data_IF_884952960798
#
_entry.id   IF_884952960798
#
_cell.length_a   1.000
_cell.length_b   1.000
_cell.length_c   1.000
_cell.angle_alpha   90.00
_cell.angle_beta   90.00
_cell.angle_gamma   90.00
#
_symmetry.space_group_name_H-M   'P 1'
#
loop_
_entity.id
_entity.type
_entity.pdbx_description
1 polymer ?
#
# COMPACT_ATOMS: atom_id res chain seq x y z
N UNK A 1 -8.16 14.16 -1.74
CA UNK A 1 -8.03 15.47 -1.30
C UNK A 1 -8.33 16.53 -1.86
N UNK A 2 -7.94 16.26 -3.02
CA UNK A 2 -8.35 18.00 -3.51
C UNK A 2 -9.27 18.13 -4.08
N UNK A 3 -10.22 17.06 -4.48
CA UNK A 3 -11.76 17.13 -4.70
C UNK A 3 -12.77 17.49 -3.22
N UNK A 4 -12.12 16.98 -2.53
CA UNK A 4 -13.16 17.42 -1.33
C UNK A 4 -12.85 18.79 -1.00
N UNK A 5 -11.19 19.36 -0.87
CA UNK A 5 -11.03 20.59 -0.70
C UNK A 5 -11.92 21.80 -1.41
N UNK A 6 -12.08 21.08 -3.12
CA UNK A 6 -13.21 22.25 -3.76
C UNK A 6 -14.44 22.48 -3.37
N UNK A 7 -14.62 20.97 -2.62
CA UNK A 7 -16.19 21.31 -2.32
C UNK A 7 -16.89 21.68 -0.65
N UNK A 8 -14.79 22.37 -0.28
CA UNK A 8 -15.18 23.14 1.07
C UNK A 8 -15.28 21.58 2.37
N UNK A 9 -15.15 20.68 2.00
CA UNK A 9 -15.15 19.93 2.95
C UNK A 9 -13.72 19.13 3.69
N UNK A 10 -13.94 19.37 5.07
CA UNK A 10 -12.66 19.42 6.17
C UNK A 10 -12.31 17.94 5.99
N UNK A 11 -10.77 17.31 5.66
CA UNK A 11 -10.52 16.18 6.48
C UNK A 11 -9.30 16.43 7.93
N UNK A 12 -9.82 15.73 8.47
CA UNK A 12 -10.97 14.41 8.94
C UNK A 12 -12.00 14.45 9.50
N UNK A 13 -12.12 15.96 9.64
CA UNK A 13 -13.77 16.33 10.43
C UNK A 13 -14.55 16.11 9.63
N UNK A 14 -14.87 16.43 8.47
CA UNK A 14 -15.98 16.14 7.72
C UNK A 14 -15.85 14.52 6.83
N UNK A 15 -15.29 14.09 6.40
CA UNK A 15 -14.68 13.15 5.83
C UNK A 15 -13.18 12.56 6.31
N UNK A 16 -12.75 11.29 6.29
CA UNK A 16 -12.05 10.77 6.92
C UNK A 16 -11.28 10.32 5.35
N UNK A 17 -10.19 10.35 5.28
CA UNK A 17 -9.34 9.62 4.01
C UNK A 17 -8.51 8.58 4.14
N UNK A 18 -8.34 7.44 3.42
CA UNK A 18 -6.99 6.95 3.70
C UNK A 18 -7.16 5.97 2.30
N UNK A 19 -5.70 5.87 1.96
CA UNK A 19 -5.02 5.15 0.85
C UNK A 19 -4.24 4.05 1.30
N UNK A 20 -3.61 3.95 -0.30
CA UNK A 20 -2.93 2.52 -0.04
C UNK A 20 -2.09 2.58 -0.85
N UNK A 21 -0.28 2.04 -0.55
CA UNK A 21 0.87 2.12 -0.99
C UNK A 21 1.85 3.13 -0.05
N UNK A 22 0.97 3.90 0.47
CA UNK A 22 2.21 4.87 1.27
C UNK A 22 3.47 5.09 0.35
N UNK A 23 2.77 5.61 -0.76
CA UNK A 23 3.65 6.40 -1.47
C UNK A 23 4.27 7.70 -1.07
N UNK A 24 5.38 8.46 -1.37
CA UNK A 24 5.94 9.26 -0.56
C UNK A 24 5.43 10.47 -0.32
N UNK A 25 4.09 11.19 -1.22
CA UNK A 25 3.29 11.88 -1.35
C UNK A 25 2.64 11.77 -0.33
N UNK A 26 1.93 11.03 0.31
CA UNK A 26 1.23 10.72 1.73
C UNK A 26 1.78 11.35 2.84
N UNK A 27 3.21 11.73 3.17
CA UNK A 27 3.77 12.77 3.71
C UNK A 27 3.61 13.81 3.53
N UNK A 28 3.25 14.32 2.04
CA UNK A 28 3.65 15.46 1.56
C UNK A 28 2.34 16.14 1.18
N UNK A 29 1.46 15.86 1.56
CA UNK A 29 -0.36 16.09 0.79
C UNK A 29 -0.65 16.56 2.44
N UNK A 30 -1.47 17.80 2.64
CA UNK A 30 -2.40 18.43 3.88
C UNK A 30 -3.98 18.01 3.78
N UNK A 31 -4.01 17.49 4.80
CA UNK A 31 -3.38 16.56 5.90
C UNK A 31 -2.25 15.32 5.49
N UNK A 32 -1.47 14.94 6.00
CA UNK A 32 -0.95 13.26 5.83
C UNK A 32 -1.91 13.13 5.54
N UNK A 33 -1.40 11.80 4.81
CA UNK A 33 -2.48 10.76 4.20
C UNK A 33 -2.20 9.08 4.92
N UNK A 34 -3.19 9.09 6.22
CA UNK A 34 -3.33 7.58 6.40
C UNK A 34 -3.23 6.72 5.12
N UNK A 35 -2.77 5.90 5.19
CA UNK A 35 -2.41 4.61 4.06
C UNK A 35 -2.13 3.02 4.74
N UNK A 36 -2.31 1.93 4.13
CA UNK A 36 -1.48 0.70 3.97
C UNK A 36 0.16 0.99 3.67
N UNK A 37 1.23 0.32 3.98
CA UNK A 37 2.44 0.27 3.92
C UNK A 37 2.36 -1.65 3.56
N UNK A 38 3.21 -2.03 2.39
CA UNK A 38 3.58 -2.69 2.09
C UNK A 38 4.58 -3.15 1.78
N UNK A 39 5.31 -3.93 2.19
CA UNK A 39 7.27 -4.69 2.09
C UNK A 39 7.01 -4.90 0.54
N UNK A 40 7.23 -3.85 -0.17
CA UNK A 40 7.14 -4.12 -1.93
C UNK A 40 8.58 -4.65 -1.93
N UNK A 41 9.97 -4.49 -1.38
CA UNK A 41 10.74 -5.55 -1.67
C UNK A 41 10.52 -6.83 -1.79
N UNK A 42 9.98 -7.12 -0.50
CA UNK A 42 10.23 -8.75 -0.28
C UNK A 42 8.95 -8.94 -1.01
N UNK A 43 7.75 -8.81 -1.56
CA UNK A 43 6.87 -9.21 -2.47
C UNK A 43 7.52 -8.93 -3.67
N UNK A 44 8.16 -8.26 -4.58
CA UNK A 44 9.33 -8.76 -5.20
C UNK A 44 10.02 -9.67 -5.49
N UNK A 45 10.87 -9.81 -4.64
CA UNK A 45 11.72 -10.70 -4.09
C UNK A 45 10.87 -12.28 -4.35
N UNK A 46 10.01 -12.56 -3.65
CA UNK A 46 8.81 -13.73 -3.49
C UNK A 46 8.50 -14.30 -4.84
N UNK A 47 8.20 -13.02 -5.29
CA UNK A 47 7.79 -13.23 -7.03
C UNK A 47 8.75 -13.89 -8.04
N UNK A 48 9.58 -13.03 -7.85
CA UNK A 48 11.34 -13.43 -8.76
C UNK A 48 11.82 -14.93 -8.08
N UNK A 49 11.44 -15.31 -7.43
CA UNK A 49 11.96 -16.40 -6.48
C UNK A 49 11.21 -17.47 -7.21
N UNK A 50 9.41 -17.24 -6.99
CA UNK A 50 8.98 -18.28 -7.99
C UNK A 50 9.15 -18.25 -9.48
N UNK A 51 9.17 -17.34 -9.98
CA UNK A 51 9.24 -17.52 -11.54
C UNK A 51 10.53 -18.26 -11.66
N UNK A 52 11.81 -17.95 -10.71
CA UNK A 52 12.99 -18.84 -11.24
C UNK A 52 12.75 -20.06 -11.26
N UNK A 53 12.07 -20.40 -9.92
CA UNK A 53 12.09 -22.22 -9.69
C UNK A 53 10.76 -22.09 -10.70
N UNK A 54 9.99 -21.83 -11.12
CA UNK A 54 9.21 -22.58 -12.39
C UNK A 54 10.01 -22.64 -13.45
N UNK A 55 10.64 -21.61 -13.94
CA UNK A 55 11.69 -21.67 -15.41
C UNK A 55 13.00 -22.90 -14.76
N UNK A 56 13.07 -23.19 -13.86
CA UNK A 56 14.24 -24.01 -13.34
C UNK A 56 13.58 -25.57 -13.70
N UNK A 57 12.02 -25.49 -13.62
CA UNK A 57 11.24 -26.69 -13.83
C UNK A 57 10.98 -27.49 -12.67
N UNK A 58 10.98 -26.63 -11.53
CA UNK A 58 10.43 -27.08 -9.91
C UNK A 58 9.02 -27.41 -10.16
N UNK A 59 8.12 -27.85 -9.75
CA UNK A 59 7.18 -27.98 -9.73
C UNK A 59 6.62 -27.75 -8.31
N UNK A 60 6.80 -28.07 -7.45
CA UNK A 60 6.87 -28.18 -5.80
C UNK A 60 6.29 -27.12 -5.36
N UNK A 61 6.59 -26.06 -6.24
CA UNK A 61 6.14 -24.66 -5.28
C UNK A 61 4.36 -24.16 -5.69
N UNK A 62 3.72 -24.00 -4.97
CA UNK A 62 2.35 -23.31 -4.81
C UNK A 62 2.08 -21.89 -5.41
N UNK A 63 2.01 -21.55 -6.67
CA UNK A 63 1.67 -20.12 -7.35
C UNK A 63 0.78 -18.98 -5.63
N UNK A 64 0.18 -19.95 -5.03
CA UNK A 64 -0.09 -18.72 -4.00
C UNK A 64 0.69 -18.73 -2.84
N UNK A 65 1.32 -17.38 -2.39
CA UNK A 65 1.81 -17.36 -0.76
C UNK A 65 0.86 -16.76 -0.72
N UNK A 66 0.81 -17.11 1.06
CA UNK A 66 -0.25 -16.73 1.81
C UNK A 66 0.14 -14.94 1.93
N UNK A 67 -0.67 -14.31 2.30
CA UNK A 67 -0.84 -12.50 2.85
C UNK A 67 0.56 -12.28 3.13
N UNK A 68 1.02 -11.36 2.57
CA UNK A 68 2.45 -10.22 2.81
C UNK A 68 1.77 -9.61 3.94
N UNK A 69 3.29 -9.58 5.39
CA UNK A 69 2.51 -8.26 5.81
C UNK A 69 2.43 -6.90 5.74
N UNK A 70 1.92 -6.54 6.36
CA UNK A 70 1.75 -4.98 6.23
C UNK A 70 1.87 -3.87 7.01
N UNK A 71 1.34 -3.02 7.02
CA UNK A 71 1.18 -1.50 8.29
C UNK A 71 0.50 -0.52 7.85
N UNK A 72 -0.36 -0.32 9.28
CA UNK A 72 -1.67 0.97 8.77
C UNK A 72 -0.50 2.09 9.05
N UNK A 73 -0.62 2.71 8.74
CA UNK A 73 0.52 4.07 9.23
C UNK A 73 -0.45 5.18 9.14
N UNK A 74 -1.24 5.35 10.34
CA UNK A 74 -1.88 6.15 10.25
C UNK A 74 -1.11 7.70 10.89
N UNK A 75 -1.83 8.68 10.17
CA UNK A 75 -1.59 9.87 9.43
C UNK A 75 -2.46 11.03 9.99
N UNK A 76 -2.52 12.20 9.67
CA UNK A 76 -3.54 13.50 10.13
C UNK A 76 -4.83 13.06 9.15
N UNK A 77 -5.17 12.33 7.99
CA UNK A 77 -6.19 12.46 7.20
C UNK A 77 -7.40 11.47 7.97
N UNK A 78 -6.93 10.92 9.34
CA UNK A 78 -8.14 10.42 9.82
C UNK A 78 -8.12 10.48 11.09
#
# INVERSE_FOLDING_TARGET
LRALKTLSLCVPHDVAVAGFDDIPASELVTPTLTTVRMHQQNIGAEAAKKILNRLSGSKSLPWRTGPFPYEIIQRNST
#
